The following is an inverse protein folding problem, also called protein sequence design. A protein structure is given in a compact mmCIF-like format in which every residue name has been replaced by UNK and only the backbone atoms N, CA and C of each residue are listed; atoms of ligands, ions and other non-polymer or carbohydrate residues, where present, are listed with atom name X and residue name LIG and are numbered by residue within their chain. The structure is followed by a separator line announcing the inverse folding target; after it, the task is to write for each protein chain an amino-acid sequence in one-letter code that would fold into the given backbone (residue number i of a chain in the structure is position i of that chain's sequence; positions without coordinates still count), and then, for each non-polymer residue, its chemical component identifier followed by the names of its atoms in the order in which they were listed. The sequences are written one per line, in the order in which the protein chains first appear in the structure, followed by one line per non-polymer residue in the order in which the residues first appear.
data_IF_126043247264
#
_entry.id   IF_126043247264
#
_cell.length_a   1.000
_cell.length_b   1.000
_cell.length_c   1.000
_cell.angle_alpha   90.00
_cell.angle_beta   90.00
_cell.angle_gamma   90.00
#
_symmetry.space_group_name_H-M   'P 1'
#
loop_
_entity.id
_entity.type
_entity.pdbx_description
1 polymer ?
#
# COMPACT_ATOMS: atom_id res chain seq x y z
N UNK A 1 0.30 -0.87 25.09
CA UNK A 1 0.65 -0.74 24.05
C UNK A 1 -0.17 -0.26 22.65
N UNK A 2 0.72 0.30 22.12
CA UNK A 2 -0.35 0.31 20.48
C UNK A 2 -0.32 -0.69 19.88
N UNK A 3 0.69 -1.80 19.77
CA UNK A 3 0.58 -2.73 19.05
C UNK A 3 -1.03 -3.82 19.49
N UNK A 4 -0.62 -3.71 20.77
CA UNK A 4 -1.94 -4.46 21.48
C UNK A 4 -4.01 -3.64 21.50
N UNK A 5 -3.65 -2.25 21.42
CA UNK A 5 -4.85 -1.71 21.22
C UNK A 5 -5.24 -2.14 19.37
N UNK A 6 -4.08 -1.96 18.63
CA UNK A 6 -4.45 -2.43 17.01
C UNK A 6 -4.69 -3.96 16.69
N UNK A 7 -4.18 -4.73 17.45
CA UNK A 7 -4.61 -6.20 17.52
C UNK A 7 -6.04 -6.23 18.31
N UNK A 8 -6.21 -5.51 18.99
CA UNK A 8 -7.75 -5.43 20.17
C UNK A 8 -8.55 -5.06 18.98
N UNK A 9 -8.58 -4.05 18.06
CA UNK A 9 -9.62 -3.42 17.16
C UNK A 9 -10.00 -4.05 16.18
N UNK A 10 -8.55 -4.93 15.54
CA UNK A 10 -8.81 -5.66 14.62
C UNK A 10 -9.69 -6.76 14.92
N UNK A 11 -9.13 -7.20 15.68
CA UNK A 11 -10.11 -9.01 16.12
C UNK A 11 -11.50 -8.55 17.00
N UNK A 12 -12.07 -6.96 17.37
CA UNK A 12 -13.28 -6.33 17.60
C UNK A 12 -14.07 -6.44 16.25
N UNK A 13 -13.09 -6.11 15.61
CA UNK A 13 -13.83 -5.07 14.18
C UNK A 13 -14.30 -6.60 13.28
N UNK A 14 -13.70 -7.47 13.59
CA UNK A 14 -13.48 -8.58 12.45
C UNK A 14 -12.85 -8.27 10.76
N UNK A 15 -11.55 -7.30 10.94
CA UNK A 15 -11.38 -6.97 9.93
C UNK A 15 -10.70 -7.74 9.08
N UNK A 16 -10.03 -8.26 9.75
CA UNK A 16 -9.39 -9.63 8.93
C UNK A 16 -8.24 -10.57 9.92
N UNK A 17 -7.69 -11.63 9.72
CA UNK A 17 -7.43 -12.88 10.68
C UNK A 17 -6.00 -13.09 10.40
N UNK A 18 -5.86 -13.42 10.65
CA UNK A 18 -3.93 -14.24 10.50
C UNK A 18 -3.92 -15.25 9.72
N UNK A 19 -5.17 -15.99 9.13
CA UNK A 19 -5.08 -16.60 8.11
C UNK A 19 -5.26 -16.11 6.60
N UNK A 20 -5.53 -14.63 7.10
CA UNK A 20 -5.90 -14.05 5.85
C UNK A 20 -4.44 -13.58 5.30
N UNK A 21 -4.28 -13.12 3.84
CA UNK A 21 -2.90 -12.15 3.07
C UNK A 21 -3.72 -11.30 2.91
N UNK A 22 -3.19 -10.28 3.29
CA UNK A 22 -3.60 -8.71 3.41
C UNK A 22 -2.64 -8.10 2.40
N UNK A 23 -3.24 -7.28 1.19
CA UNK A 23 -2.54 -6.22 0.71
C UNK A 23 -2.25 -4.92 0.87
N UNK A 24 -1.48 -4.53 1.69
CA UNK A 24 -1.34 -3.45 2.45
C UNK A 24 -0.23 -2.11 1.50
N UNK A 25 -1.89 -1.25 1.40
CA UNK A 25 -1.18 -0.12 0.78
C UNK A 25 -0.50 0.79 1.31
N UNK A 26 1.00 1.92 1.11
CA UNK A 26 1.63 2.06 1.83
C UNK A 26 1.92 3.66 1.02
N UNK A 27 1.79 4.56 1.36
CA UNK A 27 2.37 5.71 0.42
C UNK A 27 3.46 6.32 1.02
N UNK A 28 4.54 5.82 2.27
CA UNK A 28 5.68 6.46 2.64
C UNK A 28 5.16 7.36 3.74
N UNK A 29 4.12 8.27 4.20
CA UNK A 29 4.18 8.58 5.41
C UNK A 29 4.33 8.21 6.41
N UNK A 30 4.29 9.06 6.97
CA UNK A 30 4.11 8.11 8.91
C UNK A 30 3.16 7.27 8.86
N UNK A 31 2.12 8.14 8.80
CA UNK A 31 0.77 6.85 8.74
C UNK A 31 0.95 5.39 8.55
N UNK A 32 0.97 5.56 7.12
CA UNK A 32 1.51 4.26 6.72
C UNK A 32 2.82 3.28 7.09
N UNK A 33 3.64 3.72 7.50
CA UNK A 33 4.49 3.18 8.02
C UNK A 33 4.65 2.72 9.11
N UNK A 34 4.11 3.16 9.80
CA UNK A 34 3.39 3.19 11.62
C UNK A 34 3.04 1.45 11.24
N UNK A 35 1.72 1.83 10.08
CA UNK A 35 0.91 0.91 9.83
C UNK A 35 1.47 -0.39 9.51
N UNK A 36 1.98 -0.19 8.63
CA UNK A 36 3.58 -1.56 8.66
C UNK A 36 3.97 -2.12 9.27
N UNK A 37 4.80 -1.54 10.62
CA UNK A 37 5.34 -1.81 11.33
C UNK A 37 4.29 -2.40 12.47
N UNK A 38 3.19 -2.21 12.23
CA UNK A 38 2.40 -2.85 13.51
C UNK A 38 1.79 -4.35 12.88
N UNK A 39 1.42 -4.61 11.19
CA UNK A 39 1.32 -5.52 10.58
C UNK A 39 2.84 -6.51 10.93
N UNK A 40 3.42 -5.94 10.41
CA UNK A 40 4.82 -6.63 10.93
C UNK A 40 4.90 -7.54 12.17
N UNK A 41 5.17 -6.36 13.04
CA UNK A 41 5.25 -7.07 14.76
C UNK A 41 4.42 -7.64 15.15
N UNK A 42 2.95 -8.20 14.67
CA UNK A 42 1.70 -9.05 15.03
C UNK A 42 1.75 -9.92 14.31
N UNK A 43 2.54 -10.30 13.26
CA UNK A 43 3.22 -11.17 12.67
C UNK A 43 1.83 -11.91 11.44
N UNK A 44 1.23 -10.85 11.24
CA UNK A 44 -0.16 -11.44 10.20
C UNK A 44 0.44 -11.28 8.82
N UNK A 45 -0.11 -11.96 7.95
CA UNK A 45 0.19 -12.13 6.08
C UNK A 45 -0.20 -11.23 5.73
N UNK A 46 0.99 -10.46 5.05
CA UNK A 46 0.36 -9.12 4.08
C UNK A 46 1.89 -8.87 3.27
N UNK A 47 1.51 -8.10 1.96
CA UNK A 47 2.20 -7.47 1.29
C UNK A 47 2.07 -6.40 1.30
N UNK A 48 3.48 -5.40 0.55
CA UNK A 48 3.34 -4.19 0.11
C UNK A 48 2.48 -3.88 -1.16
N UNK A 49 1.60 -2.75 -0.95
CA UNK A 49 1.87 -2.08 -2.85
C UNK A 49 1.82 -0.75 -2.41
N UNK A 50 2.51 0.10 -3.50
CA UNK A 50 2.92 1.46 -3.26
C UNK A 50 2.60 1.49 -4.86
N UNK A 51 2.21 2.90 -5.29
CA UNK A 51 2.08 3.62 -5.81
C UNK A 51 2.97 4.65 -5.92
N UNK A 52 3.55 5.02 -7.43
CA UNK A 52 4.19 6.58 -7.48
C UNK A 52 3.83 7.08 -8.64
N UNK A 53 2.88 7.95 -8.03
CA UNK A 53 2.08 8.73 -9.18
C UNK A 53 2.53 9.90 -10.07
N UNK A 54 3.91 9.70 -9.89
CA UNK A 54 5.19 10.66 -10.53
C UNK A 54 4.49 12.42 -10.63
N UNK A 55 3.87 12.86 -9.22
CA UNK A 55 3.20 14.22 -9.23
C UNK A 55 3.82 14.70 -8.55
N UNK A 56 4.84 14.62 -7.53
CA UNK A 56 5.90 15.48 -7.05
C UNK A 56 7.33 15.19 -6.60
N UNK A 57 7.61 14.42 -8.13
CA UNK A 57 9.10 14.38 -8.82
C UNK A 57 9.56 13.74 -7.75
N UNK A 58 10.68 14.26 -7.15
CA UNK A 58 12.28 13.85 -6.59
C UNK A 58 11.35 12.86 -5.27
N UNK A 59 10.58 13.72 -4.53
CA UNK A 59 9.86 13.24 -2.99
C UNK A 59 9.25 12.05 -3.72
N UNK A 60 8.61 11.87 -4.69
CA UNK A 60 7.77 10.72 -5.26
C UNK A 60 8.31 9.10 -5.31
N UNK A 61 9.85 9.67 -5.82
CA UNK A 61 10.73 8.54 -5.91
C UNK A 61 11.38 8.13 -4.36
N UNK A 62 11.53 9.41 -3.66
CA UNK A 62 12.51 9.15 -2.49
C UNK A 62 10.85 7.93 -1.30
N UNK A 63 9.82 8.29 -1.79
CA UNK A 63 8.94 7.73 -0.70
C UNK A 63 8.64 6.38 -1.53
N UNK A 64 8.96 5.84 -2.87
CA UNK A 64 8.95 4.90 -3.36
C UNK A 64 9.98 3.65 -2.59
N UNK A 65 11.36 4.40 -2.65
CA UNK A 65 12.58 3.83 -2.35
C UNK A 65 12.64 3.58 -0.45
N UNK A 66 11.79 4.55 0.09
CA UNK A 66 11.78 3.91 1.26
C UNK A 66 10.77 3.08 1.72
N UNK A 67 9.50 3.27 1.11
CA UNK A 67 8.67 1.67 1.15
C UNK A 67 8.77 0.44 0.58
N UNK A 68 10.25 0.60 -0.56
CA UNK A 68 11.16 -0.83 -0.42
C UNK A 68 11.55 -1.27 0.57
N UNK A 69 12.61 -0.34 1.29
CA UNK A 69 13.32 -0.38 1.89
C UNK A 69 12.94 -0.89 3.06
N UNK A 70 11.85 -0.54 3.60
CA UNK A 70 11.28 -1.32 5.40
C UNK A 70 10.67 -2.45 4.87
N UNK A 71 9.96 -2.49 3.90
CA UNK A 71 9.01 -3.99 2.94
C UNK A 71 10.53 -4.85 2.84
N UNK A 72 11.70 -4.97 2.82
CA UNK A 72 12.46 -5.56 2.60
C UNK A 72 13.07 -5.88 4.03
N UNK A 73 13.50 -5.04 4.87
CA UNK A 73 13.35 -4.64 6.22
C UNK A 73 12.35 -5.99 7.08
N UNK A 74 11.32 -5.84 7.00
CA UNK A 74 10.29 -6.89 7.02
C UNK A 74 10.64 -8.61 6.57
N UNK A 75 10.75 -8.22 5.08
CA UNK A 75 11.09 -9.71 4.65
C UNK A 75 9.61 -9.68 3.84
N UNK A 76 8.94 -9.07 3.80
CA UNK A 76 7.84 -9.17 2.47
C UNK A 76 7.97 -8.64 1.33
N UNK A 77 6.90 -9.19 0.67
CA UNK A 77 6.92 -8.93 -0.59
C UNK A 77 6.16 -7.53 -0.88
N UNK A 78 7.06 -6.57 -2.11
CA UNK A 78 6.79 -5.22 -2.12
C UNK A 78 6.60 -5.20 -3.62
N UNK A 79 5.46 -4.60 -3.89
CA UNK A 79 4.82 -4.24 -5.10
C UNK A 79 5.08 -2.67 -5.46
N UNK A 80 5.77 -2.51 -6.21
CA UNK A 80 5.55 -1.04 -7.04
C UNK A 80 5.46 -0.52 -8.41
N UNK A 81 4.91 0.44 -8.45
CA UNK A 81 4.71 0.66 -9.91
C UNK A 81 4.33 2.60 -10.26
N UNK A 82 4.89 2.76 -11.42
CA UNK A 82 4.37 4.14 -11.45
C UNK A 82 4.01 4.38 -12.67
N UNK A 83 3.01 5.40 -12.21
CA UNK A 83 2.14 5.74 -13.48
C UNK A 83 2.40 6.64 -13.92
N UNK A 84 1.96 7.23 -15.26
CA UNK A 84 2.05 8.44 -16.01
C UNK A 84 0.92 8.99 -15.51
N UNK A 85 0.33 9.90 -14.27
CA UNK A 85 -0.77 9.98 -14.05
C UNK A 85 -1.23 11.73 -14.73
N UNK A 86 -0.22 12.22 -15.49
CA UNK A 86 -0.66 13.35 -16.01
C UNK A 86 -1.11 13.53 -17.60
N UNK A 87 -0.51 12.23 -18.51
CA UNK A 87 -0.95 11.49 -19.29
C UNK A 87 -2.29 11.25 -19.41
N UNK A 88 -2.20 10.48 -18.27
CA UNK A 88 -4.00 9.80 -18.25
C UNK A 88 -4.63 10.68 -17.81
N UNK A 89 -4.67 11.86 -17.36
CA UNK A 89 -5.63 12.98 -16.71
C UNK A 89 -5.25 13.80 -18.42
N UNK A 90 -4.45 13.94 -19.10
CA UNK A 90 -5.00 14.50 -20.59
C UNK A 90 -5.73 13.83 -21.51
N UNK A 91 -5.64 12.46 -21.49
CA UNK A 91 -6.03 11.38 -21.94
C UNK A 91 -8.09 10.71 -22.09
N UNK A 92 -7.82 10.82 -20.64
CA UNK A 92 -9.58 11.02 -20.30
C UNK A 92 -10.05 12.34 -19.76
N UNK A 93 -9.41 13.54 -19.60
CA UNK A 93 -9.87 14.42 -19.17
C UNK A 93 -10.48 14.41 -17.39
N UNK A 94 -10.44 13.66 -16.69
CA UNK A 94 -10.08 13.00 -15.60
C UNK A 94 -9.86 13.80 -14.33
N UNK A 95 -9.97 14.55 -13.19
CA UNK A 95 -8.64 15.35 -12.54
C UNK A 95 -7.61 14.88 -11.94
N UNK A 96 -7.19 15.03 -11.31
CA UNK A 96 -5.49 14.13 -10.70
C UNK A 96 -6.32 13.36 -9.94
N UNK A 97 -6.85 13.43 -8.23
CA UNK A 97 -7.57 12.96 -7.67
C UNK A 97 -8.46 11.63 -8.27
N UNK A 98 -9.21 11.71 -9.28
CA UNK A 98 -10.10 10.46 -10.10
C UNK A 98 -8.89 9.78 -10.86
N UNK A 99 -8.44 9.97 -11.42
CA UNK A 99 -7.41 8.95 -12.14
C UNK A 99 -6.46 8.23 -11.51
N UNK A 100 -5.95 9.07 -10.12
CA UNK A 100 -5.08 8.36 -8.95
C UNK A 100 -5.72 7.25 -8.51
N UNK A 101 -7.30 7.43 -8.47
CA UNK A 101 -7.78 6.34 -7.65
C UNK A 101 -8.75 5.30 -8.40
N UNK A 102 -8.64 5.86 -9.84
CA UNK A 102 -8.89 4.51 -10.73
C UNK A 102 -7.56 3.64 -11.10
N UNK A 103 -6.46 4.90 -11.45
CA UNK A 103 -5.29 3.74 -11.62
C UNK A 103 -5.13 2.93 -10.46
N UNK A 104 -4.83 3.21 -9.54
CA UNK A 104 -4.72 2.66 -8.03
C UNK A 104 -5.45 1.62 -7.59
N UNK A 105 -6.76 1.45 -7.73
CA UNK A 105 -7.53 0.46 -7.68
C UNK A 105 -7.32 -0.76 -8.60
N UNK A 106 -7.62 -0.65 -9.51
CA UNK A 106 -6.97 -1.28 -10.82
C UNK A 106 -6.16 -2.37 -10.10
N UNK A 107 -4.86 -1.10 -10.35
CA UNK A 107 -3.81 -2.27 -10.00
C UNK A 107 -4.02 -3.32 -8.96
N UNK A 108 -4.61 -2.73 -7.43
CA UNK A 108 -4.58 -3.46 -6.32
C UNK A 108 -5.80 -4.90 -6.40
N UNK A 109 -6.42 -4.65 -7.19
CA UNK A 109 -7.62 -5.24 -7.73
C UNK A 109 -6.69 -6.83 -8.58
N UNK A 110 -6.12 -6.03 -9.46
CA UNK A 110 -5.22 -7.08 -10.28
C UNK A 110 -4.19 -7.65 -9.75
N UNK A 111 -3.16 -6.92 -8.58
CA UNK A 111 -2.37 -7.80 -7.92
C UNK A 111 -3.36 -8.79 -6.84
N UNK A 112 -3.99 -8.69 -6.26
CA UNK A 112 -4.91 -9.39 -5.75
C UNK A 112 -5.35 -10.88 -6.12
N UNK A 113 -5.99 -10.56 -7.37
CA UNK A 113 -6.18 -11.78 -8.48
C UNK A 113 -4.53 -13.05 -8.28
N UNK A 114 -3.74 -11.94 -8.73
CA UNK A 114 -3.06 -12.48 -9.40
C UNK A 114 -1.56 -13.02 -8.05
N UNK A 115 -1.72 -12.48 -6.87
CA UNK A 115 -0.92 -13.30 -5.98
C UNK A 115 -1.81 -13.41 -4.79
N UNK A 116 -3.28 -13.89 -4.58
CA UNK A 116 -4.04 -14.03 -3.57
C UNK A 116 -3.80 -13.71 -2.34
N UNK A 117 -4.43 -12.17 -2.67
CA UNK A 117 -4.34 -11.22 -1.43
C UNK A 117 -6.32 -11.28 -1.70
N UNK A 118 -6.51 -10.85 -0.46
CA UNK A 118 -7.94 -11.12 -0.01
C UNK A 118 -8.43 -9.41 0.49
#
# INVERSE_FOLDING_TARGET
MLTDRFQSYVERHGLFSRDDRILLTVSGGVDSMVLLSLMASLGYRFGVAHCNFQLRGAESDEDEVIVAREAARYGVPCYNRRFDTAAEMERTGESMEMAARRLRYAWFDALSREHGYT
#
